data_IF_875988619994
#
_entry.id   IF_875988619994
#
_cell.length_a   1.000
_cell.length_b   1.000
_cell.length_c   1.000
_cell.angle_alpha   90.00
_cell.angle_beta   90.00
_cell.angle_gamma   90.00
#
_symmetry.space_group_name_H-M   'P 1'
#
loop_
_entity.id
_entity.type
_entity.pdbx_description
1 polymer ?
#
# COMPACT_ATOMS: atom_id res chain seq x y z
N UNK A 1 -0.18 7.90 1.09
CA UNK A 1 -0.12 6.71 1.61
C UNK A 1 -1.54 5.95 1.10
N UNK A 2 -2.65 6.41 1.60
CA UNK A 2 -3.92 6.24 1.73
C UNK A 2 -4.08 6.01 0.05
N UNK A 3 -3.61 6.68 -0.89
CA UNK A 3 -4.26 6.69 -2.33
C UNK A 3 -3.25 5.29 -2.96
N UNK A 4 -2.01 5.38 -2.62
CA UNK A 4 -1.42 4.13 -3.16
C UNK A 4 -1.80 2.71 -2.40
N UNK A 5 -2.17 2.83 -1.16
CA UNK A 5 -3.11 1.38 -0.71
C UNK A 5 -4.27 1.41 -1.27
N UNK A 6 -5.09 2.07 -2.12
CA UNK A 6 -6.21 1.95 -2.28
C UNK A 6 -6.31 1.66 -3.35
N UNK A 7 -5.36 2.29 -4.32
CA UNK A 7 -4.91 2.09 -5.90
C UNK A 7 -4.54 0.89 -5.66
N UNK A 8 -3.87 -0.25 -5.05
CA UNK A 8 -3.49 -1.13 -5.15
C UNK A 8 -4.72 -2.38 -4.87
N UNK A 9 -5.23 -1.74 -4.22
CA UNK A 9 -6.85 -3.04 -3.49
C UNK A 9 -7.63 -2.80 -4.70
N UNK A 10 -7.87 -1.59 -5.68
CA UNK A 10 -8.88 -1.70 -7.04
C UNK A 10 -8.21 -2.62 -8.03
N UNK A 11 -6.89 -2.21 -8.26
CA UNK A 11 -6.19 -3.14 -9.09
C UNK A 11 -5.66 -4.67 -8.29
N UNK A 12 -6.25 -5.25 -7.50
CA UNK A 12 -6.12 -6.52 -7.05
C UNK A 12 -8.07 -7.01 -7.44
N UNK A 13 -8.68 -5.85 -6.54
CA UNK A 13 -9.83 -6.80 -7.33
C UNK A 13 -10.39 -7.21 -9.08
N UNK A 14 -11.03 -8.05 -8.92
CA UNK A 14 -11.18 -8.68 -10.23
C UNK A 14 -12.37 -8.10 -11.01
N UNK A 15 -13.18 -7.75 -10.12
CA UNK A 15 -14.54 -6.91 -11.07
C UNK A 15 -13.85 -6.01 -11.40
N UNK A 16 -12.83 -4.65 -10.39
CA UNK A 16 -12.58 -3.15 -10.75
C UNK A 16 -11.43 -3.63 -12.03
N UNK A 17 -10.77 -4.71 -11.86
CA UNK A 17 -9.55 -4.70 -13.57
C UNK A 17 -10.13 -5.25 -14.24
N UNK A 18 -11.52 -5.88 -14.24
CA UNK A 18 -12.40 -6.24 -15.80
C UNK A 18 -12.84 -5.11 -16.35
N UNK A 19 -13.33 -4.05 -15.52
CA UNK A 19 -13.68 -2.57 -16.41
C UNK A 19 -12.59 -2.02 -17.17
N UNK A 20 -11.02 -2.31 -16.53
CA UNK A 20 -9.96 -1.80 -17.09
C UNK A 20 -9.47 -2.32 -18.02
N UNK A 21 -9.26 -3.50 -17.61
CA UNK A 21 -8.18 -4.32 -18.61
C UNK A 21 -9.64 -5.83 -18.47
N UNK A 22 -10.37 -5.37 -19.56
CA UNK A 22 -11.03 -6.84 -19.45
C UNK A 22 -10.44 -8.28 -19.94
N UNK A 23 -9.26 -7.97 -20.47
CA UNK A 23 -8.33 -9.14 -20.75
C UNK A 23 -6.87 -9.05 -20.45
N UNK A 24 -6.61 -9.36 -19.05
CA UNK A 24 -5.40 -9.01 -19.04
C UNK A 24 -4.57 -10.07 -19.55
N UNK A 25 -3.16 -9.66 -20.64
CA UNK A 25 -2.13 -10.41 -20.93
C UNK A 25 -1.67 -11.40 -19.44
N UNK A 26 -0.39 -11.99 -19.48
CA UNK A 26 0.16 -12.96 -18.63
C UNK A 26 1.02 -12.09 -17.68
N UNK A 27 1.89 -11.30 -18.63
CA UNK A 27 2.31 -10.08 -18.20
C UNK A 27 1.64 -9.30 -17.30
N UNK A 28 0.40 -8.65 -17.18
CA UNK A 28 -0.29 -7.99 -16.71
C UNK A 28 -0.86 -8.80 -15.58
N UNK A 29 -1.59 -9.60 -15.64
CA UNK A 29 -1.95 -10.41 -14.31
C UNK A 29 -0.84 -11.30 -13.37
N UNK A 30 0.19 -10.97 -13.84
CA UNK A 30 1.56 -11.08 -13.07
C UNK A 30 2.12 -9.84 -12.55
N UNK A 31 1.92 -8.74 -13.18
CA UNK A 31 1.74 -7.21 -12.02
C UNK A 31 0.77 -7.29 -11.34
N UNK A 32 -0.31 -7.15 -11.28
CA UNK A 32 -1.97 -7.14 -10.44
C UNK A 32 -1.57 -7.95 -9.35
N UNK A 33 -1.02 -8.89 -9.71
CA UNK A 33 -1.11 -9.69 -8.45
C UNK A 33 0.56 -9.54 -7.64
N UNK A 34 1.53 -8.91 -7.93
CA UNK A 34 2.29 -8.41 -7.13
C UNK A 34 2.46 -6.95 -6.86
N UNK A 35 1.61 -6.57 -7.49
CA UNK A 35 1.35 -4.71 -7.30
C UNK A 35 1.37 -4.24 -5.48
N UNK A 36 0.10 -5.46 -4.84
CA UNK A 36 -0.16 -5.16 -3.67
C UNK A 36 0.75 -5.11 -2.19
N UNK A 37 1.63 -6.15 -2.92
CA UNK A 37 2.73 -6.61 -2.20
C UNK A 37 4.15 -5.69 -2.32
N UNK A 38 4.53 -4.94 -3.36
CA UNK A 38 5.18 -4.02 -3.82
C UNK A 38 4.86 -2.84 -2.81
N UNK A 39 3.70 -2.01 -2.79
CA UNK A 39 3.25 -0.97 -2.53
C UNK A 39 3.30 -1.07 -0.73
N UNK A 40 2.81 -2.44 -0.14
CA UNK A 40 3.06 -2.70 1.18
C UNK A 40 4.27 -2.35 1.72
N UNK A 41 5.08 -3.14 1.08
CA UNK A 41 6.75 -3.08 0.64
C UNK A 41 7.24 -1.73 1.47
N UNK A 42 7.03 -0.90 0.41
CA UNK A 42 7.03 0.55 -0.23
C UNK A 42 6.56 1.34 1.04
N UNK A 43 5.32 1.75 1.30
CA UNK A 43 4.61 2.02 2.27
C UNK A 43 4.95 1.57 3.60
N UNK A 44 5.61 0.89 4.52
CA UNK A 44 6.40 -0.06 5.65
C UNK A 44 8.03 0.81 5.42
N UNK A 45 8.50 0.76 4.27
CA UNK A 45 9.82 1.75 3.88
C UNK A 45 9.60 2.84 4.65
N UNK A 46 8.50 3.75 3.79
CA UNK A 46 8.74 4.83 3.87
C UNK A 46 7.98 5.46 5.79
N UNK A 47 7.58 4.61 6.58
CA UNK A 47 6.83 4.89 7.46
C UNK A 47 8.09 4.55 8.68
N UNK A 48 9.35 3.43 8.11
CA UNK A 48 10.22 3.34 9.07
C UNK A 48 11.63 4.81 8.96
N UNK A 49 11.72 5.10 7.43
CA UNK A 49 12.18 5.81 7.33
C UNK A 49 11.95 7.75 7.54
N UNK A 50 10.44 7.94 7.43
CA UNK A 50 9.90 9.26 8.25
C UNK A 50 8.81 8.70 9.51
N UNK A 51 9.67 7.92 10.54
CA UNK A 51 8.90 8.05 11.46
C UNK A 51 7.70 9.00 12.31
N UNK A 52 6.80 9.30 11.83
CA UNK A 52 6.08 9.72 12.70
C UNK A 52 5.91 9.86 14.26
N UNK A 53 5.53 11.27 14.68
CA UNK A 53 5.49 11.64 16.28
C UNK A 53 4.42 10.94 16.80
N UNK A 54 4.64 9.23 16.95
CA UNK A 54 3.49 8.68 17.15
C UNK A 54 4.50 8.18 18.97
N UNK A 55 3.67 9.29 19.87
CA UNK A 55 3.98 8.82 21.54
C UNK A 55 3.09 7.54 21.37
N UNK A 56 3.84 6.51 22.32
CA UNK A 56 3.39 4.96 22.55
C UNK A 56 2.70 4.94 23.85
N UNK A 57 1.84 4.54 24.35
CA UNK A 57 1.39 3.85 25.66
C UNK A 57 2.75 4.26 26.35
N UNK A 58 2.36 4.91 27.08
CA UNK A 58 3.45 4.92 28.40
C UNK A 58 4.65 6.42 28.60
N UNK A 59 4.65 7.22 26.89
CA UNK A 59 5.37 7.88 26.65
C UNK A 59 5.23 8.90 27.81
N UNK A 60 6.46 9.92 28.00
CA UNK A 60 6.00 10.62 28.79
C UNK A 60 5.63 12.20 27.76
N UNK A 61 4.96 13.01 28.26
CA UNK A 61 4.40 14.24 27.59
C UNK A 61 5.26 15.61 28.06
N UNK A 62 6.61 15.21 29.21
CA UNK A 62 6.98 16.01 29.50
C UNK A 62 8.46 15.51 30.08
N UNK A 63 9.41 16.64 29.00
CA UNK A 63 10.97 15.92 29.73
C UNK A 63 10.38 17.43 30.88
N UNK A 64 11.33 17.17 31.79
CA UNK A 64 12.03 18.14 33.07
C UNK A 64 12.30 19.33 32.37
#
# INVERSE_FOLDING_TARGET
MSFLVFGAVVMFDQNAVKCFIPVPSAEEAEILTALPVGIGVFCSMLFAIFPTTRHGIGFSLSDK
#
